data_IF_336607585002
#
_entry.id   IF_336607585002
#
_cell.length_a   1.000
_cell.length_b   1.000
_cell.length_c   1.000
_cell.angle_alpha   90.00
_cell.angle_beta   90.00
_cell.angle_gamma   90.00
#
_symmetry.space_group_name_H-M   'P 1'
#
loop_
_entity.id
_entity.type
_entity.pdbx_description
1 polymer ?
#
# COMPACT_ATOMS: atom_id res chain seq x y z
N UNK A 1 -12.46 31.00 -10.91
CA UNK A 1 -11.23 32.04 -10.48
C UNK A 1 -10.24 31.74 -10.06
N UNK A 2 -9.13 31.96 -10.87
CA UNK A 2 -7.89 31.60 -10.49
C UNK A 2 -7.04 31.60 -10.01
N UNK A 3 -6.17 30.90 -9.51
CA UNK A 3 -4.75 30.80 -8.93
C UNK A 3 -4.60 31.72 -6.76
N UNK A 4 -3.54 30.96 -6.83
CA UNK A 4 -2.52 30.97 -6.07
C UNK A 4 -2.99 32.20 -4.36
N UNK A 5 -2.45 30.65 -3.54
CA UNK A 5 -1.97 31.34 -2.24
C UNK A 5 -1.69 30.43 -1.43
N UNK A 6 -0.77 29.90 -1.22
CA UNK A 6 0.19 29.09 0.14
C UNK A 6 1.66 29.25 -0.54
N UNK A 7 2.42 30.26 -0.27
CA UNK A 7 3.81 30.69 -0.42
C UNK A 7 4.27 31.74 0.15
N UNK A 8 4.36 31.79 1.34
CA UNK A 8 4.80 32.78 2.59
C UNK A 8 5.70 31.73 3.39
N UNK A 9 7.15 31.88 4.47
CA UNK A 9 7.97 32.69 4.14
C UNK A 9 9.10 32.24 4.94
N UNK A 10 10.20 31.35 4.65
CA UNK A 10 11.44 31.48 5.08
C UNK A 10 12.64 32.17 4.21
N UNK A 11 12.87 33.15 5.04
CA UNK A 11 13.94 34.39 4.19
C UNK A 11 15.53 33.52 5.00
N UNK A 12 15.75 32.72 4.37
CA UNK A 12 17.81 32.43 4.61
C UNK A 12 18.12 34.39 4.71
N UNK A 13 19.15 34.54 5.39
CA UNK A 13 20.45 35.15 5.59
C UNK A 13 21.69 33.96 5.05
N UNK A 14 21.76 34.48 3.84
CA UNK A 14 23.17 33.98 3.21
C UNK A 14 24.31 34.33 3.88
N UNK A 15 24.95 33.81 4.77
CA UNK A 15 26.67 33.76 5.24
C UNK A 15 27.03 32.85 4.97
N UNK A 16 27.80 32.51 3.96
CA UNK A 16 28.94 31.58 4.03
C UNK A 16 29.84 30.97 4.78
N UNK A 17 29.51 29.45 5.16
CA UNK A 17 30.64 28.68 5.52
C UNK A 17 30.35 27.64 5.18
N UNK A 18 31.79 27.30 4.25
CA UNK A 18 32.61 26.43 3.72
C UNK A 18 32.04 24.89 5.28
N UNK A 19 31.60 23.95 5.11
CA UNK A 19 31.03 23.28 6.02
C UNK A 19 31.75 22.29 5.21
N UNK A 20 32.73 22.13 6.31
CA UNK A 20 33.62 20.80 5.80
C UNK A 20 33.24 19.36 6.43
N UNK A 21 32.97 18.44 5.84
CA UNK A 21 32.29 17.19 5.99
C UNK A 21 33.67 16.63 7.19
N UNK A 22 33.29 16.78 7.85
CA UNK A 22 33.87 15.69 9.59
C UNK A 22 33.72 14.40 8.99
N UNK A 23 34.35 13.47 8.32
CA UNK A 23 34.37 12.01 8.74
C UNK A 23 34.26 11.58 9.74
N UNK A 24 33.04 11.54 10.60
CA UNK A 24 33.74 10.96 12.07
C UNK A 24 34.14 10.05 11.91
N UNK A 25 35.30 9.16 11.59
CA UNK A 25 34.97 7.45 11.47
C UNK A 25 34.29 6.83 12.75
N UNK A 26 33.04 6.25 12.10
CA UNK A 26 32.19 4.72 13.25
C UNK A 26 33.78 4.25 13.08
N UNK A 27 34.01 3.60 14.23
CA UNK A 27 34.41 2.86 15.38
C UNK A 27 33.77 1.56 14.79
N UNK A 28 34.31 0.88 13.64
CA UNK A 28 34.93 -0.59 13.13
C UNK A 28 35.23 -1.47 14.14
N UNK A 29 34.55 -1.93 15.02
CA UNK A 29 35.04 -2.91 16.06
C UNK A 29 35.49 -4.03 15.25
N UNK A 30 36.12 -4.58 14.32
CA UNK A 30 36.80 -5.91 13.65
C UNK A 30 37.19 -6.86 14.67
N UNK A 31 36.18 -7.43 15.46
CA UNK A 31 36.25 -8.41 16.32
C UNK A 31 36.35 -9.53 15.46
N UNK A 32 37.79 -9.91 15.16
CA UNK A 32 38.65 -10.97 14.55
C UNK A 32 38.13 -12.25 14.84
N UNK A 33 37.03 -12.66 14.77
CA UNK A 33 36.30 -14.18 14.77
C UNK A 33 36.02 -14.32 13.38
N UNK A 34 36.20 -15.83 12.81
CA UNK A 34 36.43 -16.35 11.51
C UNK A 34 34.70 -16.48 11.22
N UNK A 35 33.61 -14.91 11.34
CA UNK A 35 32.71 -15.28 10.68
C UNK A 35 32.64 -14.39 9.47
N UNK A 36 32.23 -15.04 8.10
CA UNK A 36 31.84 -14.80 6.84
C UNK A 36 31.08 -13.61 6.67
N UNK A 37 31.08 -12.48 7.81
CA UNK A 37 30.28 -11.35 7.73
C UNK A 37 30.97 -10.41 8.13
N UNK A 38 30.80 -9.44 7.62
CA UNK A 38 30.94 -7.65 8.95
C UNK A 38 29.96 -7.11 9.47
N UNK A 39 30.15 -6.91 10.70
CA UNK A 39 29.46 -6.26 11.46
C UNK A 39 29.48 -4.71 11.67
N UNK A 40 28.02 -4.41 11.56
CA UNK A 40 27.81 -3.17 11.60
C UNK A 40 26.67 -2.99 12.68
N UNK A 41 26.92 -1.91 13.92
CA UNK A 41 26.29 -1.32 15.28
C UNK A 41 25.36 0.18 15.12
N UNK A 42 24.65 -0.18 15.28
CA UNK A 42 23.45 1.42 15.23
C UNK A 42 22.45 0.96 16.08
N UNK A 43 22.31 2.22 17.23
CA UNK A 43 20.89 2.20 17.63
C UNK A 43 20.47 0.56 18.44
N UNK A 44 21.44 -0.07 19.15
CA UNK A 44 21.10 -1.36 20.04
C UNK A 44 21.76 -2.42 19.05
N UNK A 45 21.37 -2.13 17.92
CA UNK A 45 21.27 -3.70 17.33
C UNK A 45 22.78 -3.87 16.46
N UNK A 46 23.04 -4.83 16.45
CA UNK A 46 23.98 -5.46 14.98
C UNK A 46 23.87 -6.40 13.82
N UNK A 47 23.78 -5.75 12.79
CA UNK A 47 23.55 -5.95 11.55
C UNK A 47 24.75 -6.45 11.02
N UNK A 48 24.65 -8.08 10.14
CA UNK A 48 25.72 -8.60 9.68
C UNK A 48 25.43 -8.84 8.22
N UNK A 49 26.69 -8.19 7.36
CA UNK A 49 26.78 -8.18 5.99
C UNK A 49 27.46 -8.92 5.35
N UNK A 50 27.08 -10.13 4.95
CA UNK A 50 28.10 -11.26 4.22
C UNK A 50 29.19 -10.60 3.47
N UNK A 51 30.75 -11.14 3.49
CA UNK A 51 31.36 -10.79 3.21
C UNK A 51 31.78 -10.91 1.83
N UNK A 52 31.23 -11.97 0.75
CA UNK A 52 31.68 -12.73 -0.73
C UNK A 52 30.47 -11.02 -1.20
N UNK A 53 29.68 -10.62 -0.50
CA UNK A 53 29.05 -9.34 -1.38
C UNK A 53 29.79 -8.53 -1.51
N UNK A 54 30.96 -7.74 -0.69
CA UNK A 54 31.42 -6.97 -0.35
C UNK A 54 31.48 -6.07 -1.52
N UNK A 55 32.28 -6.60 -2.27
CA UNK A 55 32.74 -5.92 -3.71
C UNK A 55 31.63 -5.24 -4.57
N UNK A 56 30.73 -5.93 -4.10
CA UNK A 56 29.42 -5.56 -4.93
C UNK A 56 28.56 -4.34 -4.15
N UNK A 57 28.68 -4.12 -3.01
CA UNK A 57 28.02 -3.31 -2.34
C UNK A 57 28.89 -2.17 -1.76
N UNK A 58 28.18 -1.01 -1.89
CA UNK A 58 28.02 0.10 -1.42
C UNK A 58 27.31 0.72 -0.42
N UNK A 59 27.97 0.80 1.06
CA UNK A 59 27.43 1.20 2.37
C UNK A 59 27.23 2.36 2.76
N UNK A 60 26.04 3.04 2.66
CA UNK A 60 26.02 4.23 2.63
C UNK A 60 25.32 4.64 4.70
N UNK A 61 26.35 5.04 5.35
CA UNK A 61 26.51 5.35 6.77
C UNK A 61 25.00 6.05 6.80
N UNK A 62 24.08 5.45 7.41
CA UNK A 62 22.70 6.69 7.94
C UNK A 62 23.22 8.13 8.63
N UNK A 63 22.35 9.44 8.16
CA UNK A 63 23.06 10.27 8.96
C UNK A 63 22.63 10.69 10.54
N UNK A 64 23.71 11.34 11.57
CA UNK A 64 23.42 11.16 12.69
C UNK A 64 22.30 11.34 13.67
N UNK A 65 21.16 12.32 12.98
CA UNK A 65 20.20 12.63 13.14
C UNK A 65 19.32 11.51 12.87
N UNK A 66 19.14 11.26 11.61
CA UNK A 66 18.29 10.40 11.18
C UNK A 66 18.14 8.52 12.17
N UNK A 67 17.42 8.90 13.01
CA UNK A 67 17.88 7.76 13.88
C UNK A 67 16.64 6.17 13.59
N UNK A 68 15.80 6.82 12.35
CA UNK A 68 15.15 5.78 12.04
C UNK A 68 15.80 4.78 10.84
N UNK A 69 16.99 5.31 10.28
CA UNK A 69 17.56 4.42 8.98
C UNK A 69 18.32 3.88 9.96
N UNK A 70 18.73 2.49 9.92
CA UNK A 70 20.09 2.04 10.42
C UNK A 70 21.05 1.47 9.83
N UNK A 71 20.80 1.40 8.54
CA UNK A 71 21.95 1.51 7.46
C UNK A 71 21.43 1.33 5.63
N UNK A 72 21.87 1.87 5.20
CA UNK A 72 21.24 1.50 3.83
C UNK A 72 22.46 0.77 2.72
N UNK A 73 22.02 -0.02 2.09
CA UNK A 73 22.95 -0.64 1.32
C UNK A 73 22.36 -0.49 -0.28
N UNK A 74 23.35 -0.15 -1.39
CA UNK A 74 23.09 0.08 -2.42
C UNK A 74 24.29 -1.08 -3.21
N UNK A 75 23.43 -1.27 -4.31
CA UNK A 75 24.12 -2.24 -5.56
C UNK A 75 25.41 -0.98 -6.28
N UNK A 76 26.66 -1.52 -6.23
CA UNK A 76 27.80 -0.81 -6.41
C UNK A 76 27.88 -0.66 -7.86
N UNK A 77 27.74 -0.99 -8.67
CA UNK A 77 27.66 -1.36 -10.15
C UNK A 77 26.98 -0.53 -10.75
N UNK A 78 25.51 -0.52 -10.32
CA UNK A 78 24.72 0.25 -10.64
C UNK A 78 24.68 1.77 -9.95
N UNK A 79 25.21 2.02 -9.07
CA UNK A 79 25.25 3.43 -8.36
C UNK A 79 27.00 4.01 -9.26
N UNK A 80 27.39 3.64 -9.08
CA UNK A 80 28.80 3.57 -9.78
C UNK A 80 28.01 4.51 -11.23
N UNK A 81 27.56 3.51 -12.37
CA UNK A 81 27.14 4.26 -13.78
C UNK A 81 26.16 5.49 -13.60
N UNK A 82 25.27 5.26 -12.52
CA UNK A 82 24.52 6.43 -12.18
C UNK A 82 24.03 6.84 -11.04
N UNK A 83 25.50 7.64 -10.76
CA UNK A 83 25.14 8.57 -9.36
C UNK A 83 23.64 8.55 -8.59
N UNK A 84 23.43 8.09 -7.74
CA UNK A 84 21.74 8.42 -6.96
C UNK A 84 21.38 6.98 -6.90
N UNK A 85 21.63 6.20 -7.76
CA UNK A 85 20.57 4.97 -8.22
C UNK A 85 21.25 3.79 -7.43
N UNK A 86 20.61 2.47 -7.56
CA UNK A 86 21.45 1.40 -7.08
C UNK A 86 20.74 0.93 -5.60
N UNK A 87 19.57 1.92 -4.90
CA UNK A 87 19.50 1.43 -3.92
C UNK A 87 18.71 0.40 -3.61
N UNK A 88 19.37 -1.06 -2.87
CA UNK A 88 18.92 -2.12 -2.53
C UNK A 88 17.31 -2.29 -1.71
N UNK A 89 18.37 -1.75 -0.38
CA UNK A 89 16.85 -1.65 0.71
C UNK A 89 17.81 -0.37 1.76
N UNK A 90 17.03 0.36 2.69
CA UNK A 90 17.66 0.33 3.99
C UNK A 90 16.63 -0.58 5.27
N UNK A 91 17.86 -0.40 6.07
CA UNK A 91 17.38 -1.33 7.58
C UNK A 91 16.40 -0.43 7.82
N UNK A 92 15.14 -0.31 8.79
CA UNK A 92 14.72 1.18 9.45
C UNK A 92 14.26 0.77 11.05
N UNK A 93 14.12 1.13 11.73
CA UNK A 93 13.39 1.45 12.85
C UNK A 93 12.18 2.33 13.21
N UNK A 94 11.02 1.61 13.66
CA UNK A 94 10.02 2.63 13.87
C UNK A 94 9.68 2.36 15.52
N UNK A 95 9.30 3.43 16.24
CA UNK A 95 8.79 3.21 17.31
C UNK A 95 7.43 2.61 17.28
N UNK A 96 6.61 2.34 18.08
CA UNK A 96 5.16 2.10 18.04
C UNK A 96 3.81 3.57 17.22
N UNK A 97 4.22 4.58 17.63
CA UNK A 97 3.66 5.67 17.22
C UNK A 97 3.82 5.64 15.78
N UNK A 98 5.08 5.38 15.16
CA UNK A 98 5.50 5.73 13.73
C UNK A 98 5.13 4.40 12.84
N UNK A 99 5.24 3.30 13.45
CA UNK A 99 4.40 1.93 12.79
C UNK A 99 3.11 1.90 12.86
N UNK A 100 2.75 2.27 13.57
CA UNK A 100 0.97 3.06 13.20
C UNK A 100 0.31 4.28 12.53
N UNK A 101 1.40 5.09 12.32
CA UNK A 101 1.33 6.09 10.82
C UNK A 101 1.95 5.31 9.85
N UNK A 102 2.35 4.00 9.27
CA UNK A 102 2.72 3.38 8.73
C UNK A 102 1.70 2.42 8.48
N UNK A 103 0.93 1.70 9.32
CA UNK A 103 -0.35 1.11 8.94
C UNK A 103 -1.64 1.73 8.45
N UNK A 104 -1.58 3.25 8.34
CA UNK A 104 -2.73 4.13 8.11
C UNK A 104 -2.00 4.85 6.74
N UNK A 105 -1.15 4.11 6.16
CA UNK A 105 -0.16 4.72 4.90
C UNK A 105 -0.47 3.72 3.66
N UNK A 106 -0.11 4.54 2.68
CA UNK A 106 -0.47 3.45 1.16
C UNK A 106 0.55 2.42 1.45
N UNK A 107 1.40 2.03 2.72
CA UNK A 107 2.38 1.10 2.89
C UNK A 107 3.60 0.67 1.95
N UNK A 108 3.44 1.77 0.59
CA UNK A 108 4.26 1.38 -0.27
C UNK A 108 6.03 1.52 -0.02
N UNK A 109 6.84 0.44 -0.30
CA UNK A 109 8.14 0.59 0.05
C UNK A 109 8.78 0.25 1.39
N UNK A 110 8.02 -0.13 2.28
CA UNK A 110 8.22 -0.65 3.57
C UNK A 110 7.63 -2.29 3.83
N UNK A 111 8.35 -2.75 4.41
CA UNK A 111 8.42 -4.31 4.80
C UNK A 111 8.67 -4.71 6.28
N UNK A 112 7.70 -4.71 7.22
CA UNK A 112 8.21 -5.23 8.38
C UNK A 112 8.51 -6.72 8.95
N UNK A 113 9.68 -7.21 9.59
CA UNK A 113 9.71 -7.80 9.60
C UNK A 113 9.95 -8.74 11.07
N UNK A 114 10.42 -7.72 11.78
CA UNK A 114 11.00 -8.27 13.42
C UNK A 114 10.27 -6.99 14.10
N UNK A 115 10.38 -7.41 15.47
CA UNK A 115 10.04 -6.44 16.83
C UNK A 115 10.56 -7.14 18.07
N UNK A 116 10.73 -5.72 19.06
CA UNK A 116 10.98 -5.81 20.09
C UNK A 116 9.85 -5.00 21.07
N UNK A 117 10.13 -5.26 22.65
CA UNK A 117 9.31 -3.99 23.23
C UNK A 117 9.05 -2.31 22.96
N UNK A 118 9.89 -2.26 22.35
CA UNK A 118 10.44 -0.90 21.86
C UNK A 118 9.95 -0.23 20.15
N UNK A 119 10.44 -1.26 19.31
CA UNK A 119 10.72 -0.95 18.11
C UNK A 119 10.10 -2.01 16.93
N UNK A 120 9.57 -1.23 15.54
CA UNK A 120 9.31 -2.53 14.97
C UNK A 120 10.51 -2.07 13.82
N UNK A 121 10.95 -3.57 13.26
CA UNK A 121 12.33 -3.25 12.16
C UNK A 121 11.72 -3.90 10.86
N UNK A 122 11.95 -3.21 9.94
CA UNK A 122 12.17 -3.26 8.34
C UNK A 122 12.95 -2.95 7.39
N UNK A 123 12.32 -3.44 6.41
CA UNK A 123 13.07 -2.68 5.02
C UNK A 123 12.32 -1.97 4.18
N UNK A 124 13.14 -0.77 3.98
CA UNK A 124 12.96 0.12 3.05
C UNK A 124 13.06 -0.30 1.38
N UNK A 125 12.40 -0.29 0.83
CA UNK A 125 12.47 -0.85 -0.66
C UNK A 125 12.61 0.60 -1.32
N UNK A 126 13.08 0.67 -2.79
CA UNK A 126 12.98 1.70 -3.91
C UNK A 126 11.61 1.53 -4.36
N UNK A 127 10.67 2.05 -4.14
CA UNK A 127 9.43 2.37 -5.04
C UNK A 127 9.37 2.44 -6.47
N UNK A 128 10.54 2.91 -6.93
CA UNK A 128 11.09 3.43 -7.89
C UNK A 128 12.15 2.50 -9.01
N UNK A 129 12.43 2.55 -10.57
CA UNK A 129 13.37 1.62 -10.46
C UNK A 129 14.57 2.15 -10.16
N UNK A 130 15.81 0.89 -9.30
CA UNK A 130 17.01 1.30 -9.19
C UNK A 130 17.83 0.73 -9.61
N UNK A 131 17.79 -0.43 -11.14
CA UNK A 131 18.59 -1.36 -11.37
C UNK A 131 19.18 -0.66 -12.60
N UNK A 132 20.60 -0.98 -13.26
CA UNK A 132 20.82 -0.71 -14.16
C UNK A 132 21.38 -2.53 -14.96
N UNK A 133 20.86 -3.40 -14.46
CA UNK A 133 21.13 -5.00 -14.72
C UNK A 133 20.15 -5.44 -13.49
N UNK A 134 18.89 -5.60 -13.65
CA UNK A 134 18.03 -6.45 -13.19
C UNK A 134 17.90 -7.38 -12.29
N UNK A 135 18.63 -8.19 -13.23
CA UNK A 135 19.03 -9.79 -12.93
C UNK A 135 20.05 -10.34 -11.50
N UNK A 136 20.79 -9.56 -11.75
CA UNK A 136 21.91 -9.50 -11.15
C UNK A 136 21.04 -8.71 -9.85
N UNK A 137 20.73 -7.32 -10.06
CA UNK A 137 20.45 -6.76 -8.89
C UNK A 137 19.63 -7.40 -8.31
N UNK A 138 18.33 -7.74 -8.45
CA UNK A 138 17.28 -8.87 -8.22
C UNK A 138 17.69 -10.12 -7.36
N UNK A 139 19.05 -10.58 -8.01
CA UNK A 139 19.36 -11.76 -7.02
C UNK A 139 20.28 -11.38 -5.75
N UNK A 140 20.59 -10.39 -5.98
CA UNK A 140 21.67 -9.85 -4.90
C UNK A 140 20.79 -9.15 -3.68
N UNK A 141 19.61 -8.26 -4.12
CA UNK A 141 18.70 -7.97 -2.94
C UNK A 141 18.12 -9.04 -2.23
N UNK A 142 17.41 -10.44 -3.26
CA UNK A 142 16.91 -11.19 -2.69
C UNK A 142 18.13 -12.14 -1.24
N UNK A 143 19.39 -12.24 -1.98
CA UNK A 143 19.91 -12.95 -1.49
C UNK A 143 20.58 -12.41 -0.11
N UNK A 144 20.78 -11.04 -0.23
CA UNK A 144 21.09 -10.26 1.30
C UNK A 144 19.93 -10.01 2.16
N UNK A 145 18.49 -10.10 1.63
CA UNK A 145 17.35 -9.63 2.26
C UNK A 145 16.94 -10.54 3.24
N UNK A 146 17.26 -12.24 2.18
CA UNK A 146 17.46 -13.32 3.66
C UNK A 146 18.23 -13.63 4.40
N UNK A 147 19.17 -13.41 3.95
CA UNK A 147 20.46 -14.18 4.87
C UNK A 147 20.17 -12.76 5.89
N UNK A 148 20.00 -11.30 6.12
CA UNK A 148 20.25 -10.34 6.78
C UNK A 148 18.47 -10.66 7.52
N UNK A 149 17.54 -10.91 7.46
CA UNK A 149 16.83 -10.93 8.40
C UNK A 149 16.89 -12.25 8.69
N UNK A 150 17.46 -13.46 8.86
CA UNK A 150 17.47 -14.18 9.76
C UNK A 150 18.36 -14.20 10.53
N UNK A 151 19.38 -13.65 10.48
CA UNK A 151 20.43 -13.30 11.17
C UNK A 151 20.34 -12.27 11.84
N UNK A 152 19.76 -11.19 11.60
CA UNK A 152 19.52 -10.11 12.39
C UNK A 152 18.41 -10.29 13.84
N UNK A 153 17.69 -11.38 13.44
CA UNK A 153 16.13 -11.75 14.29
C UNK A 153 16.81 -12.35 15.15
N UNK A 154 18.09 -13.55 14.59
CA UNK A 154 18.76 -14.27 15.80
C UNK A 154 19.74 -13.54 16.80
N UNK A 155 20.48 -12.30 16.12
CA UNK A 155 21.58 -11.88 16.68
C UNK A 155 21.64 -11.03 17.59
N UNK A 156 19.99 -10.47 17.38
CA UNK A 156 19.49 -9.16 18.40
C UNK A 156 18.15 -9.78 19.55
N UNK A 157 18.08 -10.91 18.93
CA UNK A 157 17.16 -11.35 20.12
C UNK A 157 15.79 -11.08 19.66
N UNK A 158 15.41 -10.87 18.52
CA UNK A 158 14.21 -10.23 18.02
C UNK A 158 13.03 -11.31 17.93
N UNK A 159 11.74 -10.63 18.08
CA UNK A 159 10.57 -11.71 17.55
C UNK A 159 10.10 -11.29 16.23
N UNK A 160 10.16 -12.26 15.35
CA UNK A 160 9.14 -12.47 14.04
C UNK A 160 8.21 -11.57 13.72
N UNK A 161 8.07 -10.65 13.09
CA UNK A 161 6.75 -9.80 13.15
C UNK A 161 6.41 -9.60 11.64
N UNK A 162 4.93 -9.83 11.74
CA UNK A 162 4.35 -9.41 10.02
C UNK A 162 3.58 -9.01 10.28
N UNK A 163 2.76 -8.03 9.35
CA UNK A 163 1.53 -6.98 9.36
C UNK A 163 0.35 -7.53 8.96
N UNK A 164 0.42 -9.17 8.39
CA UNK A 164 -0.85 -9.97 8.14
C UNK A 164 -1.87 -10.23 8.82
N UNK A 165 -1.31 -10.13 10.32
CA UNK A 165 -2.03 -10.43 11.78
C UNK A 165 -2.56 -8.81 12.08
N UNK A 166 -2.09 -8.28 11.62
CA UNK A 166 -3.27 -6.66 11.87
C UNK A 166 -4.24 -6.47 10.85
N UNK A 167 -3.74 -6.85 9.68
CA UNK A 167 -4.45 -6.71 8.73
C UNK A 167 -5.24 -7.91 8.05
N UNK A 168 -5.48 -8.92 8.70
CA UNK A 168 -6.23 -9.73 9.40
C UNK A 168 -7.33 -9.76 10.21
N UNK A 169 -7.33 -9.06 11.09
CA UNK A 169 -8.39 -8.70 11.87
C UNK A 169 -9.57 -8.02 11.23
N UNK A 170 -10.61 -8.34 11.34
CA UNK A 170 -11.76 -7.49 11.75
C UNK A 170 -11.85 -6.10 11.98
N UNK A 171 -11.15 -6.26 13.11
CA UNK A 171 -11.38 -4.32 13.87
C UNK A 171 -10.00 -4.21 14.38
N UNK A 172 -9.64 -2.87 14.45
CA UNK A 172 -8.44 -2.76 15.50
C UNK A 172 -8.48 -2.89 17.02
N UNK A 173 -9.91 -2.34 17.09
CA UNK A 173 -9.96 -2.77 18.89
C UNK A 173 -10.98 -3.46 19.29
N UNK A 174 -10.85 -4.64 20.21
CA UNK A 174 -12.06 -5.40 20.81
C UNK A 174 -12.68 -4.90 21.23
N UNK A 175 -14.27 -5.42 21.25
CA UNK A 175 -15.30 -5.24 22.08
C UNK A 175 -16.96 -4.32 21.10
N UNK A 176 -17.40 -3.02 21.37
CA UNK A 176 -19.41 -2.90 20.55
C UNK A 176 -18.41 -1.91 19.70
N UNK A 177 -18.87 -2.23 18.62
CA UNK A 177 -18.42 -1.16 17.61
C UNK A 177 -19.80 -0.67 16.55
N UNK A 178 -20.03 0.67 16.55
CA UNK A 178 -20.58 1.94 15.92
C UNK A 178 -20.71 1.87 14.73
N UNK A 179 -21.25 1.96 13.98
CA UNK A 179 -21.27 2.17 12.45
C UNK A 179 -21.75 3.56 12.01
N UNK A 180 -21.35 4.53 11.14
CA UNK A 180 -22.13 5.37 10.72
C UNK A 180 -21.56 5.42 9.28
N UNK A 181 -22.77 5.70 8.19
CA UNK A 181 -22.82 6.39 7.08
C UNK A 181 -22.55 7.74 7.30
N UNK A 182 -21.16 8.74 6.70
CA UNK A 182 -21.06 9.83 6.20
C UNK A 182 -21.18 10.82 4.89
N UNK A 183 -21.67 11.72 4.64
CA UNK A 183 -22.01 12.15 3.63
C UNK A 183 -21.33 12.99 3.28
N UNK A 184 -20.14 13.21 2.59
CA UNK A 184 -18.57 14.12 2.73
C UNK A 184 -19.87 16.05 1.79
N UNK A 185 -20.30 15.49 0.93
CA UNK A 185 -20.85 16.70 0.35
C UNK A 185 -22.50 16.97 0.39
N UNK A 186 -22.96 16.49 1.40
CA UNK A 186 -24.63 16.05 2.18
C UNK A 186 -24.62 18.46 2.29
N UNK A 187 -23.53 19.06 2.62
CA UNK A 187 -23.62 20.18 3.42
C UNK A 187 -23.27 21.18 2.02
N UNK A 188 -22.52 20.72 0.78
CA UNK A 188 -22.07 21.34 -0.47
C UNK A 188 -24.02 21.14 -1.17
N UNK A 189 -24.47 19.89 -1.18
CA UNK A 189 -25.44 20.19 -2.61
C UNK A 189 -26.30 19.01 -2.08
N UNK A 190 -26.98 18.84 -0.60
CA UNK A 190 -27.69 18.24 0.30
C UNK A 190 -28.29 16.62 -0.13
N UNK A 191 -26.97 15.92 -0.89
CA UNK A 191 -27.19 14.74 -1.57
C UNK A 191 -26.30 13.86 -0.93
N UNK A 192 -27.12 12.37 -0.69
CA UNK A 192 -26.31 11.44 -0.10
C UNK A 192 -25.61 10.43 -1.05
N UNK A 193 -25.27 10.81 -2.42
CA UNK A 193 -24.78 9.92 -3.35
C UNK A 193 -23.37 9.53 -3.05
N UNK A 194 -22.68 9.87 -2.31
CA UNK A 194 -21.22 9.38 -1.75
C UNK A 194 -21.11 9.02 -0.61
N UNK A 195 -20.98 7.78 0.00
CA UNK A 195 -20.74 7.58 1.45
C UNK A 195 -19.69 6.51 1.68
N UNK A 196 -19.37 7.56 2.58
CA UNK A 196 -18.17 6.66 3.74
C UNK A 196 -18.77 6.10 4.96
N UNK A 197 -18.16 4.95 5.03
CA UNK A 197 -18.56 4.03 6.52
C UNK A 197 -17.13 4.32 7.14
N UNK A 198 -18.19 5.04 8.51
CA UNK A 198 -16.84 5.07 9.82
C UNK A 198 -17.37 4.04 10.60
N UNK A 199 -16.21 3.21 10.93
CA UNK A 199 -15.92 2.04 12.09
C UNK A 199 -15.75 3.35 13.32
N UNK A 200 -16.28 2.97 14.16
CA UNK A 200 -16.24 3.46 15.82
C UNK A 200 -16.08 2.09 16.38
N UNK A 201 -15.10 2.47 17.32
CA UNK A 201 -15.14 1.77 18.88
C UNK A 201 -14.56 2.27 20.02
N UNK A 202 -14.20 1.37 21.05
CA UNK A 202 -14.28 2.19 22.39
C UNK A 202 -12.27 1.54 22.65
N UNK A 203 -11.31 2.16 22.45
CA UNK A 203 -10.10 2.25 22.39
C UNK A 203 -9.82 1.34 24.01
N UNK A 204 -10.26 2.13 24.95
CA UNK A 204 -9.83 1.92 26.56
C UNK A 204 -10.75 1.32 27.39
N UNK A 205 -11.78 1.86 27.33
CA UNK A 205 -13.25 1.24 28.55
C UNK A 205 -14.37 0.86 27.42
N UNK A 206 -14.71 -0.69 27.85
CA UNK A 206 -16.14 -0.75 27.19
C UNK A 206 -17.34 -0.12 27.79
N UNK A 207 -18.53 -0.31 27.24
CA UNK A 207 -20.10 0.43 27.57
C UNK A 207 -20.14 1.63 27.68
N UNK A 208 -21.09 2.20 28.69
CA UNK A 208 -21.18 3.49 28.78
C UNK A 208 -20.17 4.38 29.46
N UNK A 209 -19.10 3.85 29.86
CA UNK A 209 -18.02 4.65 30.04
C UNK A 209 -17.42 4.79 29.17
N UNK A 210 -16.99 4.46 28.22
CA UNK A 210 -15.82 4.38 27.28
C UNK A 210 -15.87 5.38 25.96
N UNK A 211 -15.24 6.04 25.69
CA UNK A 211 -14.73 7.01 24.89
C UNK A 211 -14.67 6.45 23.59
N UNK A 212 -15.68 6.72 22.46
CA UNK A 212 -15.33 6.47 20.81
C UNK A 212 -14.13 7.04 20.30
N UNK A 213 -13.80 5.85 19.43
CA UNK A 213 -13.10 7.27 18.17
C UNK A 213 -13.53 6.05 16.61
N UNK A 214 -12.82 6.72 15.53
CA UNK A 214 -13.04 5.95 14.58
C UNK A 214 -11.57 5.23 14.56
N UNK A 215 -11.66 4.19 13.90
CA UNK A 215 -10.41 2.94 14.34
C UNK A 215 -9.80 3.05 12.65
N UNK A 216 -11.48 2.78 12.30
CA UNK A 216 -11.06 2.67 10.67
C UNK A 216 -12.40 3.10 9.79
N UNK A 217 -12.12 3.65 8.62
CA UNK A 217 -13.42 3.81 7.27
C UNK A 217 -13.38 3.60 5.80
N UNK A 218 -14.35 3.19 5.38
CA UNK A 218 -14.64 2.95 4.16
C UNK A 218 -14.97 3.95 3.23
N UNK A 219 -14.50 4.22 2.05
CA UNK A 219 -14.96 5.45 1.09
C UNK A 219 -15.99 4.48 0.21
N UNK A 220 -16.18 5.05 -0.82
CA UNK A 220 -17.36 5.06 -2.07
C UNK A 220 -16.18 3.81 -2.77
N UNK A 221 -15.75 3.65 -2.79
CA UNK A 221 -14.82 2.31 -3.73
C UNK A 221 -14.84 1.45 -2.98
N UNK A 222 -14.84 1.16 -1.87
CA UNK A 222 -14.64 -0.16 -0.80
C UNK A 222 -13.26 -0.33 -0.51
N UNK A 223 -12.21 0.95 -0.43
CA UNK A 223 -10.94 1.52 0.16
C UNK A 223 -11.44 1.50 1.56
N UNK A 224 -10.55 0.53 2.00
CA UNK A 224 -10.97 0.55 3.66
C UNK A 224 -9.25 1.25 4.56
N UNK A 225 -8.99 2.05 5.16
CA UNK A 225 -8.30 3.07 5.96
C UNK A 225 -8.40 2.63 7.08
N UNK A 226 -7.32 1.70 7.77
CA UNK A 226 -6.95 2.24 9.30
C UNK A 226 -6.54 3.56 9.94
N UNK A 227 -7.15 4.45 11.07
CA UNK A 227 -6.69 5.29 11.38
C UNK A 227 -6.48 5.31 12.71
N UNK A 228 -4.85 5.47 12.89
CA UNK A 228 -3.96 6.00 14.01
C UNK A 228 -4.17 7.48 14.27
N UNK A 229 -4.23 7.88 15.27
CA UNK A 229 -3.94 9.82 15.91
C UNK A 229 -2.79 9.80 16.01
N UNK A 230 -2.42 10.91 14.37
CA UNK A 230 -1.16 10.94 14.42
C UNK A 230 -0.85 12.29 15.48
N UNK A 231 -0.14 12.18 17.23
CA UNK A 231 -0.09 13.00 18.38
C UNK A 231 1.35 12.87 18.41
N UNK A 232 2.08 13.70 17.78
CA UNK A 232 3.32 13.92 17.71
C UNK A 232 4.28 12.63 18.44
N UNK A 233 4.14 11.44 17.76
CA UNK A 233 5.15 10.59 18.37
C UNK A 233 4.39 9.61 19.59
N UNK A 234 3.37 9.93 19.81
CA UNK A 234 2.21 9.21 21.21
C UNK A 234 1.90 8.43 20.61
N UNK A 235 2.08 6.84 21.07
CA UNK A 235 1.54 5.73 20.06
C UNK A 235 -0.14 6.17 20.73
N UNK A 236 -1.29 5.94 19.87
CA UNK A 236 -2.78 5.75 20.08
C UNK A 236 -3.03 5.19 21.67
N UNK A 237 -2.72 4.11 21.78
CA UNK A 237 -3.20 3.62 23.05
C UNK A 237 -2.70 4.17 24.13
N UNK A 238 -1.77 4.75 24.10
CA UNK A 238 -0.87 6.13 25.72
C UNK A 238 -2.35 7.87 25.10
N UNK A 239 -2.58 8.06 23.94
CA UNK A 239 -2.91 9.31 23.38
C UNK A 239 -4.77 8.99 23.75
N UNK A 240 -5.02 7.88 23.20
CA UNK A 240 -6.45 7.46 24.19
C UNK A 240 -7.08 7.49 25.56
N UNK A 241 -5.91 6.76 25.98
CA UNK A 241 -6.02 6.80 27.80
C UNK A 241 -5.89 8.00 28.03
N UNK A 242 -4.89 8.87 27.73
CA UNK A 242 -5.51 10.14 27.98
C UNK A 242 -6.82 10.87 28.10
N UNK A 243 -7.15 10.94 26.55
CA UNK A 243 -8.61 10.84 26.28
C UNK A 243 -9.63 10.39 27.70
N UNK A 244 -9.94 9.37 27.51
CA UNK A 244 -10.52 8.87 28.24
C UNK A 244 -10.16 9.12 29.70
N UNK A 245 -8.99 9.44 30.70
CA UNK A 245 -9.02 9.74 31.87
C UNK A 245 -9.28 11.73 31.65
N UNK A 246 -9.59 12.03 30.65
CA UNK A 246 -9.73 13.94 30.38
C UNK A 246 -10.94 13.86 30.59
N UNK A 247 -11.95 12.96 29.75
CA UNK A 247 -13.19 12.57 29.49
C UNK A 247 -14.01 12.62 30.72
N UNK A 248 -13.45 11.08 31.64
CA UNK A 248 -13.99 10.86 33.16
C UNK A 248 -13.67 12.04 34.26
N UNK A 249 -12.51 12.95 33.79
CA UNK A 249 -12.70 14.05 35.22
C UNK A 249 -13.84 15.02 34.43
N UNK A 250 -14.14 15.41 33.10
CA UNK A 250 -15.35 16.06 32.80
C UNK A 250 -16.69 15.76 33.02
N UNK A 251 -17.14 14.62 33.02
CA UNK A 251 -18.00 13.92 33.68
C UNK A 251 -18.37 13.72 34.91
N UNK A 252 -17.50 14.51 36.16
CA UNK A 252 -17.57 14.45 37.36
C UNK A 252 -18.75 16.15 37.23
N UNK A 253 -18.35 17.05 35.98
CA UNK A 253 -19.07 17.97 36.10
C UNK A 253 -20.40 18.48 35.86
N UNK A 254 -21.08 19.08 36.95
CA UNK A 254 -22.65 19.08 36.68
C UNK A 254 -23.53 19.48 35.36
N UNK A 255 -22.78 20.02 34.44
CA UNK A 255 -23.02 20.65 33.01
C UNK A 255 -22.32 19.95 32.31
N UNK A 256 -21.72 18.55 32.59
CA UNK A 256 -21.35 17.42 31.56
C UNK A 256 -22.48 17.44 30.61
N UNK A 257 -22.38 17.13 29.23
CA UNK A 257 -23.33 16.64 28.51
C UNK A 257 -22.51 15.42 27.83
N UNK A 258 -23.41 14.22 27.86
CA UNK A 258 -22.53 12.95 27.01
C UNK A 258 -22.44 13.59 25.50
N UNK A 259 -23.82 14.10 24.81
CA UNK A 259 -23.80 14.36 23.62
C UNK A 259 -23.22 15.30 22.63
N UNK A 260 -22.16 16.05 24.01
CA UNK A 260 -21.30 17.02 23.29
C UNK A 260 -19.45 16.03 23.95
N UNK A 261 -19.62 14.90 24.06
CA UNK A 261 -18.65 14.00 24.62
C UNK A 261 -17.87 13.17 23.87
N UNK A 262 -16.73 12.82 24.30
CA UNK A 262 -16.55 11.10 23.20
C UNK A 262 -17.14 9.89 23.68
N UNK A 263 -17.89 10.24 24.73
CA UNK A 263 -18.75 8.74 25.07
C UNK A 263 -19.98 8.59 23.83
N UNK A 264 -20.13 9.73 23.18
CA UNK A 264 -21.17 9.64 22.10
C UNK A 264 -20.52 9.23 20.99
N UNK A 265 -20.60 8.42 20.18
CA UNK A 265 -20.20 8.08 18.92
C UNK A 265 -20.30 8.94 17.55
N UNK A 266 -21.69 9.52 17.86
CA UNK A 266 -21.67 10.86 17.12
C UNK A 266 -21.02 12.13 17.21
N UNK A 267 -20.45 12.60 18.68
CA UNK A 267 -20.14 13.30 18.32
C UNK A 267 -18.25 12.92 18.39
N UNK A 268 -18.01 11.82 18.53
CA UNK A 268 -16.71 11.44 18.33
C UNK A 268 -16.44 11.27 16.32
N UNK A 269 -17.18 11.03 15.97
CA UNK A 269 -17.67 10.94 14.60
C UNK A 269 -17.49 11.99 13.57
N UNK A 270 -17.74 13.52 14.26
CA UNK A 270 -17.72 14.99 13.65
C UNK A 270 -16.41 15.05 14.33
N UNK A 271 -15.62 15.03 15.07
CA UNK A 271 -14.62 15.16 15.60
C UNK A 271 -13.69 14.49 14.91
N UNK A 272 -13.62 13.42 14.17
CA UNK A 272 -13.24 12.43 13.63
C UNK A 272 -13.21 13.50 11.64
N UNK A 273 -14.41 13.55 11.25
CA UNK A 273 -14.45 14.31 10.01
C UNK A 273 -13.62 15.78 10.06
N UNK A 274 -13.98 16.44 10.97
CA UNK A 274 -13.66 17.45 11.01
C UNK A 274 -11.81 18.01 11.11
N UNK A 275 -11.35 16.87 11.89
CA UNK A 275 -9.58 16.85 12.20
C UNK A 275 -9.30 16.08 10.96
N UNK A 276 -9.80 15.43 10.39
CA UNK A 276 -9.16 14.34 9.24
C UNK A 276 -9.29 14.67 7.37
N UNK A 277 -10.61 15.05 7.54
CA UNK A 277 -11.07 15.48 6.51
C UNK A 277 -11.33 17.05 6.32
N UNK A 278 -10.80 17.67 7.29
CA UNK A 278 -11.16 18.85 7.24
C UNK A 278 -13.14 19.66 7.14
N UNK A 279 -13.26 18.78 7.21
CA UNK A 279 -14.99 18.67 6.55
C UNK A 279 -15.39 19.80 7.38
N UNK A 280 -16.56 20.10 7.61
CA UNK A 280 -17.11 20.97 8.83
C UNK A 280 -18.87 20.52 8.34
N UNK A 281 -19.25 18.77 9.35
CA UNK A 281 -20.99 18.46 9.06
C UNK A 281 -21.85 19.41 9.77
N UNK A 282 -23.05 19.12 8.70
CA UNK A 282 -24.35 19.95 9.36
C UNK A 282 -25.17 18.40 9.70
N UNK A 283 -26.31 18.61 10.32
CA UNK A 283 -27.59 17.95 10.92
C UNK A 283 -28.00 16.91 9.35
N UNK A 284 -27.81 15.87 9.49
CA UNK A 284 -28.01 14.60 8.40
C UNK A 284 -27.15 14.61 7.23
N UNK A 285 -25.93 15.13 7.62
CA UNK A 285 -24.30 14.65 7.19
C UNK A 285 -24.38 13.50 7.28
N UNK A 286 -24.91 12.53 8.40
CA UNK A 286 -24.75 11.13 9.15
C UNK A 286 -26.06 10.57 9.38
N UNK A 287 -25.89 9.36 9.03
CA UNK A 287 -26.80 8.44 9.26
C UNK A 287 -26.06 6.64 10.66
N UNK A 288 -26.94 6.72 11.66
CA UNK A 288 -26.36 5.74 11.98
C UNK A 288 -26.87 4.29 11.26
N UNK A 289 -26.14 2.93 11.16
CA UNK A 289 -26.71 2.24 10.69
C UNK A 289 -26.47 0.71 11.52
N UNK A 290 -27.84 -0.10 11.82
CA UNK A 290 -27.78 -1.13 12.75
C UNK A 290 -26.76 -2.67 12.17
N UNK A 291 -26.16 -2.99 13.04
CA UNK A 291 -25.63 -4.37 12.85
C UNK A 291 -25.92 -5.35 11.86
N UNK A 292 -26.41 -5.24 10.33
CA UNK A 292 -27.20 -6.25 9.63
C UNK A 292 -26.53 -7.03 9.07
N UNK A 293 -25.39 -7.64 9.58
CA UNK A 293 -24.42 -9.35 9.47
C UNK A 293 -23.71 -8.46 8.00
N UNK A 294 -23.31 -7.12 7.51
CA UNK A 294 -22.33 -7.15 6.80
C UNK A 294 -20.99 -6.89 7.22
N UNK A 295 -20.73 -7.13 8.74
CA UNK A 295 -19.40 -6.45 9.14
C UNK A 295 -18.57 -7.48 8.58
N UNK A 296 -18.60 -8.72 8.38
CA UNK A 296 -17.63 -9.39 7.82
C UNK A 296 -17.33 -9.03 6.46
N UNK A 297 -18.57 -8.86 5.63
CA UNK A 297 -18.22 -8.00 4.22
C UNK A 297 -17.19 -6.92 4.20
N UNK A 298 -18.10 -5.71 4.82
CA UNK A 298 -17.69 -4.60 5.24
C UNK A 298 -15.53 -4.52 5.28
N UNK A 299 -15.56 -5.23 6.44
CA UNK A 299 -14.13 -5.23 6.99
C UNK A 299 -12.97 -6.42 6.66
N UNK A 300 -13.34 -7.33 6.30
CA UNK A 300 -12.55 -8.60 5.89
C UNK A 300 -11.63 -8.55 4.65
N UNK A 301 -11.46 -7.29 3.98
CA UNK A 301 -10.54 -7.23 2.92
C UNK A 301 -9.20 -6.41 2.73
N UNK A 302 -8.79 -6.33 3.66
CA UNK A 302 -7.46 -5.50 4.20
C UNK A 302 -6.31 -6.45 3.70
N UNK A 303 -6.49 -6.78 2.72
CA UNK A 303 -5.28 -7.45 1.74
C UNK A 303 -4.94 -6.89 0.73
N UNK A 304 -5.98 -6.73 0.25
CA UNK A 304 -6.08 -6.31 -1.28
C UNK A 304 -6.35 -4.88 -1.81
N UNK A 305 -6.27 -4.09 -1.12
CA UNK A 305 -7.51 -2.62 -1.97
C UNK A 305 -6.50 -1.68 -1.88
N UNK A 306 -5.25 -1.43 -1.97
CA UNK A 306 -4.25 -0.38 -1.54
C UNK A 306 -3.69 -0.62 -3.17
N UNK A 307 -4.66 -0.72 -3.89
CA UNK A 307 -4.06 -1.14 -5.21
C UNK A 307 -4.54 -0.20 -6.63
N UNK A 308 -3.40 0.90 -7.26
CA UNK A 308 -3.88 1.35 -8.16
C UNK A 308 -5.17 0.85 -9.05
N UNK A 309 -5.91 1.32 -9.55
CA UNK A 309 -7.25 0.65 -10.48
C UNK A 309 -7.52 -0.31 -11.32
N UNK A 310 -6.22 -0.31 -11.77
CA UNK A 310 -5.54 -0.83 -12.90
C UNK A 310 -4.53 -1.83 -13.11
N UNK A 311 -4.81 -2.59 -12.11
CA UNK A 311 -3.51 -3.83 -12.12
C UNK A 311 -3.83 -5.41 -11.73
N UNK A 312 -2.70 -5.97 -12.17
CA UNK A 312 -3.06 -7.40 -11.98
C UNK A 312 -2.06 -7.53 -10.51
N UNK A 313 -2.46 -8.42 -9.60
CA UNK A 313 -1.51 -8.78 -8.74
C UNK A 313 -1.24 -10.38 -8.97
N UNK A 314 0.68 -11.10 -8.76
CA UNK A 314 0.51 -11.79 -8.78
C UNK A 314 1.39 -12.55 -7.57
N UNK A 315 0.64 -13.74 -7.01
CA UNK A 315 0.81 -14.52 -5.43
C UNK A 315 2.01 -14.74 -5.72
N UNK A 316 3.17 -14.64 -4.69
CA UNK A 316 4.33 -14.89 -4.34
C UNK A 316 5.37 -14.20 -5.43
N UNK A 317 5.18 -12.79 -5.84
CA UNK A 317 6.22 -11.75 -6.48
C UNK A 317 6.89 -11.37 -5.13
N UNK A 318 8.17 -11.19 -5.26
CA UNK A 318 8.71 -10.41 -4.37
C UNK A 318 9.48 -9.00 -4.59
N UNK A 319 9.33 -8.19 -4.14
CA UNK A 319 8.50 -7.98 -3.11
C UNK A 319 6.84 -7.75 -4.30
N UNK A 320 5.60 -7.48 -3.31
CA UNK A 320 4.27 -7.26 -3.95
C UNK A 320 4.35 -6.61 -5.05
N UNK A 321 4.76 -7.06 -6.08
CA UNK A 321 5.07 -6.16 -7.06
C UNK A 321 3.33 -6.42 -7.67
N UNK A 322 3.13 -5.27 -8.03
CA UNK A 322 1.62 -5.18 -9.10
C UNK A 322 2.01 -4.91 -10.22
N UNK A 323 1.42 -5.51 -11.36
CA UNK A 323 1.47 -5.00 -12.59
C UNK A 323 0.59 -4.42 -13.11
N UNK A 324 0.57 -3.01 -13.70
CA UNK A 324 -0.03 -2.18 -13.93
C UNK A 324 -0.32 -1.91 -15.86
N UNK A 325 -1.13 -1.65 -16.28
CA UNK A 325 -1.71 -0.33 -17.29
C UNK A 325 -0.39 0.53 -17.40
N UNK A 326 0.64 1.30 -17.52
CA UNK A 326 1.51 2.03 -17.42
C UNK A 326 2.42 1.96 -18.44
N UNK A 327 3.63 2.66 -18.05
CA UNK A 327 4.67 3.08 -18.78
C UNK A 327 6.03 2.02 -18.04
N UNK A 328 7.07 1.73 -18.56
CA UNK A 328 7.67 0.56 -18.11
C UNK A 328 8.95 1.09 -18.41
N UNK A 329 10.17 1.65 -17.83
CA UNK A 329 11.57 1.67 -18.99
C UNK A 329 12.09 0.49 -18.43
N UNK A 330 11.81 -0.40 -18.31
CA UNK A 330 12.11 -1.97 -18.25
C UNK A 330 11.09 -2.89 -19.15
N UNK A 331 12.14 -3.69 -19.86
CA UNK A 331 11.60 -5.11 -20.53
C UNK A 331 10.61 -5.72 -19.49
N UNK A 332 9.70 -6.74 -20.51
CA UNK A 332 9.37 -7.92 -19.64
C UNK A 332 10.37 -8.16 -18.80
N UNK A 333 9.94 -9.78 -17.95
CA UNK A 333 9.02 -9.39 -16.98
C UNK A 333 8.55 -8.18 -16.48
N UNK A 334 8.86 -6.79 -16.23
CA UNK A 334 8.30 -5.48 -15.60
C UNK A 334 8.90 -5.75 -13.94
N UNK A 335 9.51 -6.51 -13.68
CA UNK A 335 9.87 -6.74 -12.06
C UNK A 335 8.77 -7.90 -11.59
N UNK A 336 7.93 -8.48 -12.11
CA UNK A 336 7.09 -9.11 -11.24
C UNK A 336 7.63 -10.81 -12.05
N UNK A 337 7.50 -11.91 -10.98
CA UNK A 337 7.84 -13.17 -11.54
C UNK A 337 7.21 -13.83 -12.60
N UNK A 338 7.20 -13.87 -13.98
CA UNK A 338 6.38 -14.34 -14.97
C UNK A 338 6.91 -15.21 -15.70
N UNK A 339 7.34 -15.87 -16.05
CA UNK A 339 7.70 -16.95 -17.23
C UNK A 339 7.20 -16.71 -18.64
N UNK A 340 8.23 -16.24 -19.25
CA UNK A 340 7.82 -15.96 -21.06
C UNK A 340 8.33 -17.13 -21.42
N UNK A 341 7.05 -17.39 -22.30
CA UNK A 341 7.07 -18.77 -23.26
C UNK A 341 6.81 -17.98 -25.07
N UNK A 342 6.60 -16.85 -25.33
CA UNK A 342 6.57 -16.58 -26.58
C UNK A 342 6.08 -14.90 -26.50
N UNK A 343 7.48 -14.30 -27.66
CA UNK A 343 7.40 -12.54 -27.67
C UNK A 343 7.19 -12.84 -29.06
N UNK A 344 6.39 -12.02 -29.58
CA UNK A 344 6.29 -11.16 -31.11
C UNK A 344 6.24 -9.54 -30.89
N UNK A 345 6.88 -9.35 -32.05
CA UNK A 345 7.02 -7.58 -32.01
C UNK A 345 6.89 -7.58 -33.64
N UNK A 346 5.96 -6.46 -33.57
CA UNK A 346 4.85 -5.93 -35.16
C UNK A 346 5.06 -4.82 -35.06
N UNK A 347 5.05 -4.14 -36.36
CA UNK A 347 4.62 -2.54 -36.62
C UNK A 347 3.13 -2.10 -36.69
N UNK A 348 2.30 -2.00 -35.93
CA UNK A 348 1.17 -1.41 -35.82
C UNK A 348 0.68 0.28 -36.28
N UNK A 349 0.22 0.19 -37.45
CA UNK A 349 0.02 1.86 -37.59
C UNK A 349 -1.05 2.72 -37.06
N UNK A 350 -0.35 4.36 -37.12
CA UNK A 350 -0.67 5.16 -36.15
C UNK A 350 -0.54 4.43 -34.09
N UNK A 351 0.44 3.41 -34.11
CA UNK A 351 0.74 2.97 -32.74
C UNK A 351 2.15 2.82 -32.34
N UNK A 352 2.68 2.73 -33.71
CA UNK A 352 4.29 2.34 -33.38
C UNK A 352 4.53 0.52 -33.10
N UNK A 353 5.74 0.47 -32.88
CA UNK A 353 6.16 -0.87 -32.18
C UNK A 353 5.19 -1.31 -31.17
N UNK A 354 4.46 -2.56 -31.61
CA UNK A 354 3.93 -3.31 -30.52
C UNK A 354 4.63 -4.72 -30.14
N UNK A 355 4.97 -5.01 -28.86
CA UNK A 355 4.71 -6.28 -28.72
C UNK A 355 4.17 -6.92 -27.87
N UNK A 356 3.85 -8.25 -28.06
CA UNK A 356 3.45 -9.35 -27.05
C UNK A 356 3.67 -10.31 -26.40
N UNK A 357 3.59 -10.48 -25.19
CA UNK A 357 4.47 -11.56 -24.59
C UNK A 357 3.11 -12.59 -24.00
N UNK A 358 3.34 -13.96 -24.21
CA UNK A 358 2.46 -14.91 -23.85
C UNK A 358 3.91 -15.82 -22.89
N UNK A 359 3.26 -16.22 -21.75
CA UNK A 359 3.38 -17.07 -20.95
C UNK A 359 2.48 -18.15 -20.25
N UNK A 360 3.02 -18.75 -19.16
CA UNK A 360 1.84 -19.54 -19.18
C UNK A 360 0.64 -19.23 -18.68
N UNK A 361 -0.71 -19.28 -19.00
CA UNK A 361 -1.79 -18.54 -18.64
C UNK A 361 -2.11 -16.99 -18.51
N UNK A 362 -0.99 -16.13 -19.26
CA UNK A 362 -0.87 -14.28 -19.36
C UNK A 362 -0.26 -14.01 -20.90
N UNK A 363 -0.83 -13.22 -21.09
CA UNK A 363 -0.39 -12.57 -21.91
C UNK A 363 -0.04 -11.02 -21.93
N UNK A 364 0.65 -10.53 -22.35
CA UNK A 364 0.43 -8.83 -21.92
C UNK A 364 1.08 -8.46 -23.36
N UNK A 365 0.61 -6.88 -23.66
CA UNK A 365 0.94 -5.54 -24.84
C UNK A 365 1.50 -4.70 -23.88
N UNK A 366 2.44 -4.41 -25.02
CA UNK A 366 2.92 -2.79 -24.78
C UNK A 366 3.68 -2.78 -26.35
N UNK A 367 3.34 -1.18 -25.75
CA UNK A 367 3.92 -0.37 -27.12
C UNK A 367 5.58 0.01 -26.30
N UNK A 368 6.54 0.20 -27.43
CA UNK A 368 7.98 0.86 -27.59
C UNK A 368 7.41 2.59 -27.91
N UNK A 369 8.02 3.13 -27.15
CA UNK A 369 8.37 4.49 -27.51
C UNK A 369 9.13 4.81 -27.85
N UNK A 370 9.87 6.62 -28.68
CA UNK A 370 10.87 6.94 -29.25
C UNK A 370 12.16 6.58 -28.10
N UNK A 371 12.04 6.41 -26.56
CA UNK A 371 12.97 6.82 -25.77
C UNK A 371 13.40 5.59 -25.04
N UNK A 372 12.48 4.60 -25.73
CA UNK A 372 12.45 3.08 -25.30
C UNK A 372 12.06 3.30 -23.90
N UNK A 373 10.54 3.38 -23.83
CA UNK A 373 9.61 3.28 -22.55
C UNK A 373 8.97 2.18 -23.22
N UNK A 374 8.48 1.37 -22.20
CA UNK A 374 7.65 -0.13 -22.75
C UNK A 374 6.45 0.83 -22.00
N UNK A 375 4.93 1.18 -22.79
CA UNK A 375 3.57 1.17 -22.51
C UNK A 375 2.56 -0.11 -22.32
N UNK A 376 2.57 -0.77 -20.95
CA UNK A 376 1.38 -1.72 -21.21
C UNK A 376 0.01 -1.34 -21.32
N UNK A 377 -0.04 -1.86 -22.44
CA UNK A 377 -1.78 -1.33 -22.81
C UNK A 377 -2.59 -2.40 -22.68
N UNK A 378 -2.54 -3.81 -22.60
CA UNK A 378 -3.07 -4.93 -22.11
C UNK A 378 -2.45 -6.21 -21.43
N UNK A 379 -3.39 -6.80 -20.26
CA UNK A 379 -2.65 -7.85 -19.15
C UNK A 379 -3.85 -8.35 -19.74
N UNK A 380 -3.44 -9.93 -19.51
CA UNK A 380 -4.89 -10.89 -19.37
C UNK A 380 -4.28 -11.97 -18.57
N UNK A 381 -5.08 -12.70 -18.02
CA UNK A 381 -4.36 -13.86 -17.03
C UNK A 381 -5.79 -15.07 -17.21
N UNK A 382 -5.27 -15.99 -17.07
CA UNK A 382 -6.17 -17.14 -16.45
C UNK A 382 -5.99 -18.17 -15.47
N UNK A 383 -4.66 -17.88 -14.87
CA UNK A 383 -3.63 -18.08 -13.73
C UNK A 383 -4.25 -18.25 -12.42
N UNK A 384 -4.87 -19.49 -11.80
CA UNK A 384 -5.32 -19.46 -10.65
C UNK A 384 -4.13 -18.43 -10.05
N UNK A 385 -5.38 -17.50 -8.86
CA UNK A 385 -4.67 -16.69 -8.08
C UNK A 385 -4.39 -16.03 -7.79
N UNK A 386 -3.88 -15.36 -9.35
CA UNK A 386 -3.97 -13.73 -10.27
C UNK A 386 -5.05 -13.07 -10.06
N UNK A 387 -5.00 -12.05 -9.35
CA UNK A 387 -5.88 -11.03 -9.37
C UNK A 387 -6.26 -9.67 -9.13
N UNK A 388 -7.38 -9.37 -9.29
CA UNK A 388 -7.51 -7.88 -9.64
C UNK A 388 -8.22 -7.24 -8.66
N UNK A 389 -8.29 -6.04 -7.72
CA UNK A 389 -8.74 -5.78 -6.83
C UNK A 389 -9.56 -6.40 -6.15
N UNK A 390 -9.24 -7.51 -5.49
CA UNK A 390 -9.46 -8.55 -4.54
C UNK A 390 -10.05 -9.84 -5.12
N UNK A 391 -11.05 -9.58 -6.44
CA UNK A 391 -11.33 -10.64 -6.94
C UNK A 391 -10.12 -11.68 -7.91
N UNK A 392 -9.75 -12.73 -7.36
CA UNK A 392 -8.92 -13.81 -8.24
C UNK A 392 -9.81 -14.43 -9.49
N UNK A 393 -8.49 -14.92 -10.07
CA UNK A 393 -8.63 -16.41 -11.19
C UNK A 393 -9.30 -17.68 -10.14
N UNK A 394 -10.52 -18.52 -10.45
CA UNK A 394 -10.43 -19.34 -9.40
C UNK A 394 -11.59 -19.52 -8.29
N UNK A 395 -11.97 -17.84 -8.15
CA UNK A 395 -12.60 -17.33 -7.38
C UNK A 395 -14.00 -17.70 -7.19
N UNK A 396 -15.58 -18.06 -6.69
CA UNK A 396 -16.48 -17.80 -7.21
C UNK A 396 -17.74 -17.03 -7.24
N UNK A 397 -18.07 -16.97 -8.72
CA UNK A 397 -18.72 -15.13 -9.21
C UNK A 397 -19.12 -14.42 -7.96
N UNK A 398 -20.05 -15.02 -6.70
CA UNK A 398 -20.26 -14.41 -6.03
C UNK A 398 -18.88 -13.18 -5.26
N UNK A 399 -18.02 -13.55 -5.62
CA UNK A 399 -17.05 -12.82 -5.10
C UNK A 399 -16.50 -11.44 -5.82
N UNK A 400 -17.63 -11.05 -7.04
CA UNK A 400 -17.21 -9.94 -7.63
C UNK A 400 -18.08 -9.02 -7.00
N UNK A 401 -19.02 -9.48 -6.45
CA UNK A 401 -19.87 -8.60 -5.77
C UNK A 401 -19.60 -7.89 -4.44
N UNK A 402 -18.86 -8.92 -3.89
CA UNK A 402 -18.37 -8.80 -2.54
C UNK A 402 -17.11 -7.76 -2.88
N UNK A 403 -16.32 -7.58 -4.08
CA UNK A 403 -15.37 -6.33 -4.08
C UNK A 403 -15.80 -4.90 -4.74
N UNK A 404 -17.23 -5.20 -5.86
CA UNK A 404 -17.58 -4.48 -6.28
C UNK A 404 -19.40 -4.06 -6.22
N UNK A 405 -19.38 -2.61 -6.40
CA UNK A 405 -20.84 -1.94 -6.29
C UNK A 405 -21.75 -2.34 -7.55
N UNK A 406 -23.11 -3.38 -7.96
CA UNK A 406 -23.32 -3.81 -8.74
C UNK A 406 -23.51 -2.25 -10.07
N UNK A 407 -23.59 -0.75 -9.52
CA UNK A 407 -23.57 -0.05 -10.15
C UNK A 407 -22.36 0.28 -10.78
N UNK A 408 -21.16 0.03 -9.95
CA UNK A 408 -19.87 0.25 -11.24
C UNK A 408 -19.60 -0.88 -11.96
N UNK A 409 -19.97 -2.04 -12.17
CA UNK A 409 -20.03 -3.17 -12.77
C UNK A 409 -21.27 -3.87 -14.39
N UNK A 410 -20.41 -3.43 -15.15
CA UNK A 410 -21.66 -3.92 -16.36
C UNK A 410 -21.57 -5.21 -16.77
N UNK A 411 -22.70 -6.13 -16.68
CA UNK A 411 -22.75 -7.31 -17.30
C UNK A 411 -22.60 -7.60 -18.49
N UNK A 412 -22.01 -8.21 -19.07
CA UNK A 412 -22.12 -8.37 -20.82
C UNK A 412 -22.09 -9.52 -21.03
N UNK A 413 -22.51 -9.83 -22.09
CA UNK A 413 -23.11 -11.34 -22.73
C UNK A 413 -21.59 -11.84 -23.62
N UNK A 414 -21.01 -10.54 -24.32
CA UNK A 414 -19.84 -10.71 -25.29
C UNK A 414 -18.92 -9.94 -25.10
N UNK A 415 -17.85 -10.86 -24.96
CA UNK A 415 -16.42 -9.88 -24.74
C UNK A 415 -15.75 -9.16 -26.21
N UNK A 416 -14.86 -8.18 -25.70
CA UNK A 416 -14.60 -7.55 -27.22
C UNK A 416 -14.14 -9.06 -28.08
N UNK A 417 -13.94 -8.25 -29.54
CA UNK A 417 -13.15 -9.83 -30.20
C UNK A 417 -12.32 -10.33 -29.81
N UNK A 418 -10.89 -8.75 -29.28
CA UNK A 418 -9.79 -9.76 -29.30
C UNK A 418 -10.17 -10.32 -27.52
N UNK A 419 -10.79 -9.91 -26.83
CA UNK A 419 -10.45 -10.26 -25.58
C UNK A 419 -11.40 -12.43 -25.97
N UNK A 420 -12.07 -12.44 -26.49
CA UNK A 420 -13.07 -13.50 -26.48
C UNK A 420 -11.87 -14.46 -27.74
N UNK A 421 -10.72 -14.11 -28.31
CA UNK A 421 -9.86 -14.36 -29.03
C UNK A 421 -8.89 -14.74 -28.50
N UNK A 422 -8.48 -14.59 -27.08
CA UNK A 422 -7.81 -15.10 -25.86
C UNK A 422 -8.22 -16.20 -24.52
N UNK A 423 -9.31 -15.55 -24.60
CA UNK A 423 -9.91 -16.06 -23.05
C UNK A 423 -10.95 -17.52 -23.79
N UNK A 424 -11.14 -17.52 -25.12
CA UNK A 424 -12.21 -18.93 -25.97
C UNK A 424 -13.31 -17.66 -25.98
N UNK A 425 -14.39 -18.42 -26.51
CA UNK A 425 -15.81 -18.18 -26.70
C UNK A 425 -16.95 -18.85 -25.27
N UNK A 426 -15.82 -19.90 -24.73
CA UNK A 426 -16.52 -21.01 -24.04
C UNK A 426 -16.87 -20.10 -22.74
N UNK A 427 -17.61 -19.18 -22.06
CA UNK A 427 -17.69 -18.54 -20.81
C UNK A 427 -19.66 -17.98 -21.11
N UNK A 428 -19.78 -17.89 -19.36
CA UNK A 428 -21.37 -17.82 -19.34
C UNK A 428 -21.36 -16.23 -19.46
N UNK A 429 -20.37 -15.82 -18.79
CA UNK A 429 -20.83 -13.76 -19.20
C UNK A 429 -19.64 -13.22 -18.53
N UNK A 430 -19.11 -11.99 -19.11
CA UNK A 430 -18.34 -10.94 -18.28
C UNK A 430 -18.67 -10.19 -17.15
N UNK A 431 -17.84 -9.13 -16.74
CA UNK A 431 -18.54 -8.56 -15.74
C UNK A 431 -16.86 -7.41 -16.15
N UNK A 432 -17.80 -6.24 -16.42
CA UNK A 432 -16.53 -4.74 -17.00
C UNK A 432 -16.79 -3.57 -16.10
N UNK A 433 -16.10 -3.23 -15.54
CA UNK A 433 -15.58 -2.16 -14.92
C UNK A 433 -14.92 -1.28 -15.82
N UNK A 434 -15.61 -0.21 -16.44
CA UNK A 434 -14.96 1.41 -17.28
C UNK A 434 -15.52 2.53 -17.18
N UNK A 435 -14.94 3.26 -15.85
CA UNK A 435 -15.42 4.68 -15.92
C UNK A 435 -15.16 5.43 -17.22
N UNK A 436 -16.81 6.18 -16.55
CA UNK A 436 -17.00 6.93 -18.06
C UNK A 436 -16.21 8.21 -18.80
N UNK A 437 -14.97 8.40 -18.63
CA UNK A 437 -14.00 9.25 -19.03
C UNK A 437 -12.51 8.37 -19.27
N UNK A 438 -12.50 7.05 -18.53
CA UNK A 438 -11.22 6.39 -18.40
C UNK A 438 -10.65 5.54 -20.44
N UNK A 439 -10.09 5.57 -20.66
CA UNK A 439 -9.77 4.75 -21.81
C UNK A 439 -9.38 2.91 -21.35
N UNK A 440 -9.37 3.03 -20.04
CA UNK A 440 -8.82 2.02 -18.99
C UNK A 440 -10.19 1.07 -19.06
N UNK A 441 -9.66 -0.31 -18.69
CA UNK A 441 -11.01 -1.50 -18.35
C UNK A 441 -10.73 -2.44 -17.68
N UNK A 442 -11.47 -2.73 -16.26
CA UNK A 442 -11.23 -4.35 -15.90
C UNK A 442 -12.15 -5.06 -16.39
N UNK A 443 -11.83 -6.74 -16.49
CA UNK A 443 -12.80 -7.71 -17.40
C UNK A 443 -12.63 -8.99 -16.69
N UNK A 444 -14.02 -9.63 -15.62
CA UNK A 444 -13.60 -10.42 -14.97
C UNK A 444 -14.51 -11.45 -16.08
N UNK A 445 -14.00 -12.66 -16.27
CA UNK A 445 -14.60 -13.98 -17.28
C UNK A 445 -15.41 -14.83 -16.32
N UNK A 446 -16.55 -15.17 -16.52
CA UNK A 446 -17.26 -15.66 -15.56
C UNK A 446 -17.49 -17.48 -16.65
N UNK A 447 -17.15 -18.34 -15.95
CA UNK A 447 -17.67 -19.66 -16.56
C UNK A 447 -17.85 -20.87 -15.55
N UNK A 448 -19.11 -21.25 -15.33
CA UNK A 448 -19.46 -22.42 -14.68
C UNK A 448 -19.34 -21.68 -12.88
N UNK A 449 -19.71 -20.60 -12.35
CA UNK A 449 -20.39 -19.69 -11.90
C UNK A 449 -18.77 -19.35 -10.76
N UNK A 450 -17.88 -19.50 -11.49
CA UNK A 450 -16.78 -18.61 -11.34
C UNK A 450 -16.02 -18.05 -11.95
N UNK A 451 -14.55 -16.81 -11.42
CA UNK A 451 -14.10 -16.39 -12.26
C UNK A 451 -12.78 -16.93 -12.82
N UNK A 452 -13.01 -17.39 -14.31
CA UNK A 452 -12.32 -17.87 -14.95
C UNK A 452 -10.80 -17.44 -15.47
N UNK A 453 -11.32 -15.78 -15.70
CA UNK A 453 -9.92 -15.37 -16.20
C UNK A 453 -10.05 -13.92 -16.07
N UNK A 454 -9.16 -13.05 -15.72
CA UNK A 454 -8.84 -11.48 -15.87
C UNK A 454 -8.63 -10.75 -16.57
N UNK A 455 -8.60 -9.52 -17.28
CA UNK A 455 -8.61 -8.61 -18.46
C UNK A 455 -8.19 -7.13 -17.66
N UNK A 456 -7.37 -6.77 -18.45
CA UNK A 456 -6.84 -5.44 -18.09
C UNK A 456 -6.43 -4.80 -18.87
N UNK A 457 -7.45 -3.73 -19.64
CA UNK A 457 -7.10 -3.18 -20.56
C UNK A 457 -7.07 -1.70 -20.82
N UNK A 458 -6.40 -1.22 -22.09
CA UNK A 458 -6.44 0.43 -21.97
C UNK A 458 -6.38 0.36 -23.43
N UNK A 459 -7.43 1.14 -23.78
CA UNK A 459 -8.19 1.04 -25.27
C UNK A 459 -7.66 2.27 -25.62
N UNK A 460 -6.62 2.70 -25.69
CA UNK A 460 -5.17 4.09 -26.46
C UNK A 460 -6.33 5.11 -27.13
N UNK A 461 -7.13 5.19 -27.42
CA UNK A 461 -8.00 6.10 -28.22
C UNK A 461 -9.68 6.24 -27.61
N UNK A 462 -10.06 4.94 -26.93
CA UNK A 462 -11.49 5.26 -26.36
C UNK A 462 -11.65 3.79 -25.30
N UNK A 463 -12.90 4.25 -24.54
CA UNK A 463 -13.05 2.35 -24.02
C UNK A 463 -13.49 1.64 -24.94
N UNK A 464 -12.95 0.68 -24.72
CA UNK A 464 -13.16 -0.77 -25.33
C UNK A 464 -14.60 -0.91 -24.89
N UNK A 465 -15.24 -0.77 -23.70
CA UNK A 465 -16.58 -1.35 -23.30
C UNK A 465 -17.86 -0.44 -22.55
#
# INVERSE_FOLDING_TARGET
MSRENIARKFRSPLSGALALITVIAIMVSVSACASGVTLYKRGGVAIAIPKEYADQLLIVPAQADDERILITLKEKSTHEKYPGMGLLFSIVRYTEAQYEQFLASDGSGLRFFAKDDRYYYGFMFPTDMQAYDYESYAQLLESLRDFIESDFLKRNRLTPYDDSEFFGRTYTYDGEHVFMKYYPYYVVNGKKDEVWTLCLSQPVKQGEGGIWCVERWRDQYGNIYPYFPDADGVPSGEYYAALQAGEDARRQDPQFDTKTSLFSPEYAAYGFVEKVFGHIPSDGSFDRIEDSGLVEELFNRSRRNGVGAFSLGIPESVPDILLFLNAYLVDFPFGVDLVEKSRESFQAEGLGQVTIVEGDGFQLKYLHDAEGVRVVYCIRTVTEGHFSRGVAVGDPEETIWDHWLPEHLKKIDKLSHEDEGWFGDDYDCGYVYAPAESTKSIVYVVKDGRVAGIGLVDGLFGSMY
#
